data_IF_794783184876
#
_entry.id   IF_794783184876
#
_cell.length_a   1.000
_cell.length_b   1.000
_cell.length_c   1.000
_cell.angle_alpha   90.00
_cell.angle_beta   90.00
_cell.angle_gamma   90.00
#
_symmetry.space_group_name_H-M   'P 1'
#
loop_
_entity.id
_entity.type
_entity.pdbx_description
1 polymer ?
#
# COMPACT_ATOMS: atom_id res chain seq x y z
N UNK A 1 -10.39 -4.00 -24.91
CA UNK A 1 -9.61 -5.02 -23.99
C UNK A 1 -8.12 -4.91 -24.49
N UNK A 2 -7.54 -4.70 -23.95
CA UNK A 2 -6.09 -4.85 -23.95
C UNK A 2 -5.54 -6.61 -24.45
N UNK A 3 -4.57 -6.55 -24.86
CA UNK A 3 -3.75 -7.85 -25.41
C UNK A 3 -2.14 -7.97 -24.63
N UNK A 4 -1.70 -6.91 -24.34
CA UNK A 4 -0.60 -7.05 -23.65
C UNK A 4 0.13 -5.91 -22.67
N UNK A 5 0.78 -6.12 -22.07
CA UNK A 5 1.51 -5.66 -20.90
C UNK A 5 1.54 -3.94 -21.46
N UNK A 6 0.92 -3.42 -20.00
CA UNK A 6 0.84 -1.57 -20.07
C UNK A 6 2.09 -1.24 -18.86
N UNK A 7 2.94 -0.71 -19.51
CA UNK A 7 4.34 0.14 -18.65
C UNK A 7 3.41 1.30 -17.96
N UNK A 8 3.44 1.36 -16.86
CA UNK A 8 2.83 2.56 -16.00
C UNK A 8 3.94 2.84 -15.46
N UNK A 9 3.76 4.42 -15.40
CA UNK A 9 4.79 5.59 -15.71
C UNK A 9 4.66 6.29 -13.67
N UNK A 10 5.94 6.94 -12.97
CA UNK A 10 5.95 7.54 -11.77
C UNK A 10 4.46 8.07 -11.61
N UNK A 11 3.69 8.01 -10.77
CA UNK A 11 2.25 8.59 -10.10
C UNK A 11 2.84 9.28 -8.54
N UNK A 12 3.77 10.52 -8.43
CA UNK A 12 3.49 10.96 -7.08
C UNK A 12 2.41 11.55 -6.57
N UNK A 13 2.37 11.23 -5.59
CA UNK A 13 1.15 11.59 -4.72
C UNK A 13 1.58 12.62 -3.55
N UNK A 14 1.12 13.73 -3.49
CA UNK A 14 1.48 14.72 -2.28
C UNK A 14 1.04 13.96 -0.75
N UNK A 15 2.08 14.27 0.03
CA UNK A 15 1.35 13.96 1.44
C UNK A 15 1.83 15.05 2.52
N UNK A 16 1.46 14.63 3.91
CA UNK A 16 1.49 15.28 4.92
C UNK A 16 3.26 15.48 5.66
N UNK A 17 3.79 14.60 5.19
CA UNK A 17 5.10 14.24 5.51
C UNK A 17 5.97 13.97 4.16
N UNK A 18 7.60 14.13 4.55
CA UNK A 18 8.41 14.36 3.45
C UNK A 18 9.56 12.97 3.34
N UNK A 19 9.56 12.33 2.42
CA UNK A 19 10.43 11.26 1.66
C UNK A 19 10.44 11.30 0.15
N UNK A 20 10.86 10.17 -0.02
CA UNK A 20 10.59 9.95 -1.84
C UNK A 20 12.60 10.18 -2.34
N UNK A 21 13.24 10.43 -1.51
CA UNK A 21 14.88 10.40 -2.91
C UNK A 21 14.80 8.64 -3.02
N UNK A 22 14.86 7.99 -1.92
CA UNK A 22 14.78 6.50 -1.95
C UNK A 22 14.04 6.00 -3.12
N UNK A 23 13.16 6.33 -2.84
CA UNK A 23 12.09 5.82 -4.10
C UNK A 23 12.66 6.13 -5.45
N UNK A 24 12.41 7.43 -5.90
CA UNK A 24 13.07 8.13 -6.44
C UNK A 24 14.78 7.48 -7.08
N UNK A 25 15.59 7.39 -6.33
CA UNK A 25 16.83 6.10 -6.59
C UNK A 25 16.39 5.30 -7.07
N UNK A 26 15.82 4.40 -6.39
CA UNK A 26 15.23 2.88 -7.07
C UNK A 26 14.36 3.50 -8.25
N UNK A 27 13.91 4.18 -8.29
CA UNK A 27 12.86 4.58 -10.11
C UNK A 27 14.54 5.02 -10.71
N UNK A 28 15.28 4.83 -10.90
CA UNK A 28 16.35 5.56 -12.04
C UNK A 28 16.52 7.02 -11.90
N UNK A 29 16.16 7.61 -10.36
CA UNK A 29 16.17 9.29 -10.50
C UNK A 29 17.59 9.37 -9.84
N UNK A 30 18.97 9.91 -10.01
CA UNK A 30 19.85 10.23 -9.72
C UNK A 30 19.77 11.84 -8.90
N UNK A 31 20.43 11.73 -7.96
CA UNK A 31 20.55 13.13 -6.76
C UNK A 31 19.26 13.42 -6.40
N UNK A 32 18.54 12.34 -6.43
CA UNK A 32 16.34 12.57 -5.97
C UNK A 32 17.08 13.08 -4.13
N UNK A 33 15.91 13.69 -4.04
CA UNK A 33 15.72 14.55 -2.77
C UNK A 33 14.58 14.48 -2.37
N UNK A 34 14.17 14.20 -0.90
CA UNK A 34 13.25 14.50 -0.14
C UNK A 34 12.40 15.45 -0.03
N UNK A 35 11.40 15.35 -0.54
CA UNK A 35 10.22 16.23 -0.66
C UNK A 35 8.65 15.82 0.28
N UNK A 36 7.57 16.77 -0.17
CA UNK A 36 6.20 16.27 0.15
C UNK A 36 5.63 15.10 -0.80
N UNK A 37 6.24 14.37 -1.69
CA UNK A 37 6.05 13.35 -2.66
C UNK A 37 6.58 12.19 -2.54
N UNK A 38 6.07 11.55 -1.10
CA UNK A 38 6.98 10.58 -1.12
C UNK A 38 6.60 9.29 -0.99
N UNK A 39 4.85 8.64 -1.92
CA UNK A 39 4.66 7.78 -2.91
C UNK A 39 4.41 8.10 -4.14
N UNK A 40 4.69 6.74 -5.03
CA UNK A 40 4.36 6.72 -6.41
C UNK A 40 2.89 5.68 -6.08
N UNK A 41 2.25 6.01 -6.94
CA UNK A 41 0.94 5.33 -7.24
C UNK A 41 0.76 4.60 -8.05
N UNK A 42 0.41 3.33 -8.23
CA UNK A 42 0.47 2.17 -9.01
C UNK A 42 -0.88 1.33 -9.13
N UNK A 43 -0.94 1.03 -10.32
CA UNK A 43 -2.38 0.64 -10.63
C UNK A 43 -3.46 1.15 -9.60
N UNK A 44 -3.52 2.32 -9.70
CA UNK A 44 -4.35 3.75 -8.75
C UNK A 44 -5.46 4.25 -9.86
N UNK A 45 -6.38 3.91 -9.58
CA UNK A 45 -8.01 3.92 -9.65
C UNK A 45 -8.65 5.07 -9.13
N UNK A 46 -7.91 5.34 -7.97
CA UNK A 46 -8.03 6.25 -6.80
C UNK A 46 -7.85 7.62 -6.71
N UNK A 47 -8.48 8.93 -6.40
CA UNK A 47 -7.97 10.38 -6.66
C UNK A 47 -7.46 10.24 -4.90
N UNK A 48 -6.68 11.20 -4.90
CA UNK A 48 -6.06 10.92 -3.38
C UNK A 48 -6.40 12.21 -2.64
N UNK A 49 -6.73 11.88 -1.56
CA UNK A 49 -7.50 12.72 -0.44
C UNK A 49 -6.29 13.51 -0.10
N UNK A 50 -6.03 14.59 -0.43
CA UNK A 50 -5.35 16.15 -0.33
C UNK A 50 -6.58 17.24 0.70
N UNK A 51 -5.62 18.02 0.73
CA UNK A 51 -5.58 19.25 1.92
C UNK A 51 -6.43 20.27 0.06
N UNK A 52 -5.65 20.25 -0.83
CA UNK A 52 -6.15 21.20 -1.79
C UNK A 52 -6.55 19.97 -2.80
N UNK A 53 -6.89 19.82 -3.45
CA UNK A 53 -7.82 19.13 -5.04
C UNK A 53 -7.04 19.12 -5.98
N UNK A 54 -6.04 18.44 -5.88
CA UNK A 54 -5.89 18.48 -7.46
C UNK A 54 -6.14 17.37 -8.73
N UNK A 55 -7.02 17.58 -9.97
CA UNK A 55 -7.43 16.84 -10.85
C UNK A 55 -6.21 15.80 -11.09
N UNK A 56 -7.37 14.19 -11.23
CA UNK A 56 -6.50 13.39 -11.43
C UNK A 56 -5.58 13.06 -10.51
N UNK A 57 -4.93 13.81 -9.38
CA UNK A 57 -4.01 13.50 -8.95
C UNK A 57 -3.76 11.74 -7.88
N UNK A 58 -3.27 11.01 -8.10
CA UNK A 58 -3.31 9.42 -7.72
C UNK A 58 -3.33 8.58 -8.31
N UNK A 59 -4.39 9.22 -9.48
CA UNK A 59 -4.38 7.98 -10.83
C UNK A 59 -3.38 7.83 -11.44
N UNK A 60 -3.15 6.77 -12.19
CA UNK A 60 -1.67 6.13 -12.19
C UNK A 60 -1.80 6.57 -13.74
N UNK A 61 -0.46 7.05 -13.84
CA UNK A 61 -0.45 7.18 -15.63
C UNK A 61 0.49 6.28 -16.16
N UNK A 62 0.04 5.81 -17.39
CA UNK A 62 0.53 4.42 -18.57
C UNK A 62 1.06 5.07 -19.77
N UNK A 63 1.75 4.39 -20.07
CA UNK A 63 2.28 4.69 -21.72
C UNK A 63 1.52 3.59 -22.61
N UNK A 64 1.02 4.47 -23.31
CA UNK A 64 -0.37 3.46 -24.31
C UNK A 64 0.02 4.34 -25.71
N UNK A 65 0.18 3.37 -27.11
CA UNK A 65 0.26 3.80 -28.56
C UNK A 65 1.00 5.20 -28.13
N UNK A 66 2.16 5.34 -27.68
CA UNK A 66 3.32 6.02 -27.74
C UNK A 66 2.75 7.36 -26.82
N UNK A 67 1.63 7.82 -26.37
CA UNK A 67 1.75 8.73 -25.57
C UNK A 67 1.41 8.60 -23.64
N UNK A 68 1.01 9.33 -23.16
CA UNK A 68 1.07 9.32 -21.94
C UNK A 68 -0.71 9.78 -21.46
N UNK A 69 -1.32 8.34 -20.98
CA UNK A 69 -2.45 8.26 -20.62
C UNK A 69 -2.96 7.80 -18.91
N UNK A 70 -4.38 8.37 -18.92
CA UNK A 70 -4.15 7.87 -17.35
C UNK A 70 -4.87 6.14 -17.67
N UNK A 71 -4.39 5.66 -17.14
CA UNK A 71 -4.93 4.12 -16.22
C UNK A 71 -6.40 4.24 -16.76
N UNK A 72 -7.28 4.75 -16.21
CA UNK A 72 -8.62 5.10 -15.91
C UNK A 72 -9.28 5.13 -17.86
N UNK A 73 -8.22 5.80 -18.79
CA UNK A 73 -8.65 5.71 -20.06
C UNK A 73 -8.34 4.60 -21.04
N UNK A 74 -7.73 3.73 -19.89
CA UNK A 74 -6.95 2.79 -21.05
C UNK A 74 -7.41 1.59 -20.87
N UNK A 75 -7.90 1.30 -19.04
CA UNK A 75 -8.37 -0.12 -18.78
C UNK A 75 -9.76 0.29 -18.77
N UNK A 76 -10.32 -1.08 -19.33
CA UNK A 76 -11.50 -1.28 -19.42
C UNK A 76 -11.77 -2.46 -17.92
N UNK A 77 -13.37 -2.80 -17.78
CA UNK A 77 -13.79 -3.53 -17.20
C UNK A 77 -13.69 -4.82 -17.51
N UNK A 78 -13.17 -5.20 -18.56
CA UNK A 78 -13.43 -6.87 -19.35
C UNK A 78 -11.55 -6.80 -18.93
N UNK A 79 -10.97 -5.84 -19.17
CA UNK A 79 -8.97 -5.91 -18.02
C UNK A 79 -8.76 -6.57 -17.00
N UNK A 80 -10.14 -6.33 -16.26
CA UNK A 80 -10.00 -6.38 -14.47
C UNK A 80 -10.06 -8.22 -14.88
N UNK A 81 -10.95 -8.52 -15.58
CA UNK A 81 -11.29 -9.72 -15.46
C UNK A 81 -12.07 -10.32 -14.55
N UNK A 82 -12.48 -11.31 -13.40
CA UNK A 82 -12.89 -11.45 -12.70
C UNK A 82 -12.95 -11.08 -11.06
N UNK A 83 -12.40 -10.23 -11.09
CA UNK A 83 -12.19 -9.13 -10.23
C UNK A 83 -13.32 -7.96 -10.24
N UNK A 84 -13.20 -7.35 -11.13
CA UNK A 84 -14.13 -5.90 -11.70
C UNK A 84 -13.91 -4.87 -11.27
N UNK A 85 -14.14 -3.20 -11.11
CA UNK A 85 -13.42 -2.35 -10.65
C UNK A 85 -13.59 -2.55 -9.20
N UNK A 86 -14.77 -3.28 -8.56
CA UNK A 86 -14.88 -3.25 -7.05
C UNK A 86 -13.88 -4.55 -6.76
N UNK A 87 -13.24 -4.81 -7.51
CA UNK A 87 -11.77 -5.58 -6.67
C UNK A 87 -10.37 -5.40 -7.47
N UNK A 88 -9.93 -3.92 -7.21
CA UNK A 88 -9.32 -3.11 -7.90
C UNK A 88 -8.21 -3.34 -6.65
N UNK A 89 -6.96 -2.73 -6.66
CA UNK A 89 -6.31 -2.47 -5.72
C UNK A 89 -5.16 -1.53 -5.38
N UNK A 90 -4.85 -0.45 -4.59
CA UNK A 90 -3.75 0.65 -4.90
C UNK A 90 -2.83 0.12 -4.04
N UNK A 91 -1.54 0.43 -5.25
CA UNK A 91 -0.57 -0.39 -5.13
C UNK A 91 0.38 1.32 -4.59
N UNK A 92 1.60 1.01 -3.72
CA UNK A 92 2.35 2.37 -3.75
C UNK A 92 4.15 2.28 -3.43
N UNK A 93 4.54 2.34 -3.96
CA UNK A 93 5.88 2.63 -3.54
C UNK A 93 5.91 3.75 -2.22
N UNK A 94 6.69 3.74 -1.58
CA UNK A 94 6.34 4.78 -0.15
C UNK A 94 7.46 4.53 0.25
N UNK A 95 8.22 5.35 0.85
CA UNK A 95 9.81 6.25 1.55
C UNK A 95 9.29 7.59 2.46
N UNK A 96 9.46 6.80 3.64
CA UNK A 96 9.17 7.54 4.85
C UNK A 96 10.58 8.31 5.20
N UNK A 97 11.08 9.97 4.63
CA UNK A 97 11.99 10.50 5.37
C UNK A 97 11.87 10.78 6.80
N UNK A 98 10.50 10.88 7.15
CA UNK A 98 9.88 11.38 8.37
C UNK A 98 8.68 10.32 8.58
N UNK A 99 8.68 10.31 10.12
CA UNK A 99 7.61 9.65 10.95
C UNK A 99 6.18 9.78 9.91
N UNK A 100 5.57 9.26 10.00
CA UNK A 100 3.66 9.30 9.66
C UNK A 100 3.28 9.39 10.55
N UNK A 101 2.23 10.44 10.84
CA UNK A 101 0.72 10.66 11.73
C UNK A 101 0.67 9.21 12.55
N UNK A 102 0.55 9.00 13.25
CA UNK A 102 -0.50 8.29 13.93
C UNK A 102 -1.67 8.21 13.52
N UNK A 103 -2.20 6.75 12.98
CA UNK A 103 -3.39 6.43 12.22
C UNK A 103 -4.12 5.52 12.32
N UNK A 104 -5.45 5.30 11.64
CA UNK A 104 -5.91 4.23 11.81
C UNK A 104 -6.67 4.18 10.78
N UNK A 105 -6.74 2.75 9.37
CA UNK A 105 -8.07 2.70 8.80
C UNK A 105 -9.11 2.27 9.17
N UNK A 106 -10.22 2.48 8.00
CA UNK A 106 -11.84 2.16 8.39
C UNK A 106 -11.85 0.51 8.03
N UNK A 107 -12.58 -0.50 9.10
CA UNK A 107 -12.67 -1.57 8.42
C UNK A 107 -14.15 -1.27 7.44
N UNK A 108 -14.24 -2.19 6.27
CA UNK A 108 -15.02 -2.16 5.29
C UNK A 108 -16.64 -1.95 6.04
N UNK A 109 -16.77 -2.51 7.15
CA UNK A 109 -18.12 -1.91 7.43
C UNK A 109 -18.76 -0.62 8.24
N UNK A 110 -17.23 -0.13 8.68
CA UNK A 110 -17.05 0.81 9.27
C UNK A 110 -16.90 1.80 8.17
N UNK A 111 -16.05 1.58 7.02
CA UNK A 111 -16.13 2.28 6.00
C UNK A 111 -18.02 2.70 4.66
N UNK A 112 -18.44 1.58 4.94
CA UNK A 112 -20.03 1.91 4.51
C UNK A 112 -20.42 2.44 5.33
N UNK A 113 -20.46 2.72 6.76
CA UNK A 113 -21.60 2.89 7.40
C UNK A 113 -21.47 4.41 7.49
N UNK A 114 -20.03 4.84 7.73
CA UNK A 114 -19.48 6.03 8.26
C UNK A 114 -19.35 7.36 6.75
N UNK A 115 -18.98 6.73 5.86
CA UNK A 115 -18.39 7.42 4.56
C UNK A 115 -19.31 6.89 3.15
N UNK A 116 -20.27 5.84 3.23
CA UNK A 116 -21.08 5.15 2.35
C UNK A 116 -19.73 4.86 1.19
N UNK A 117 -18.45 4.12 1.46
CA UNK A 117 -17.74 3.65 0.83
C UNK A 117 -17.81 1.97 0.52
N UNK A 118 -17.82 1.38 -0.53
CA UNK A 118 -17.58 -0.12 -0.20
C UNK A 118 -16.35 -0.79 0.32
N UNK A 119 -15.25 -0.05 0.09
CA UNK A 119 -13.85 -0.59 0.90
C UNK A 119 -13.45 0.19 2.05
N UNK A 120 -13.29 -0.36 2.98
CA UNK A 120 -12.04 0.37 4.03
C UNK A 120 -10.69 0.30 3.61
N UNK A 121 -9.57 -0.28 4.50
CA UNK A 121 -8.63 -0.04 4.06
C UNK A 121 -7.11 -1.04 5.03
N UNK A 122 -7.70 -2.37 4.48
CA UNK A 122 -6.93 -3.20 4.57
C UNK A 122 -5.28 -3.30 3.86
N UNK A 123 -4.30 -3.09 4.43
CA UNK A 123 -3.07 -2.71 3.72
C UNK A 123 -1.83 -3.64 4.45
N UNK A 124 -0.81 -3.90 3.49
CA UNK A 124 0.25 -4.83 3.48
C UNK A 124 1.67 -4.28 3.58
N UNK A 125 2.23 -4.37 4.07
CA UNK A 125 3.75 -3.51 3.95
C UNK A 125 4.80 -4.62 3.63
N UNK A 126 5.28 -4.86 2.19
CA UNK A 126 6.61 -5.39 1.85
C UNK A 126 7.32 -4.37 2.39
N UNK A 127 8.95 -4.91 3.04
CA UNK A 127 9.94 -3.50 3.20
C UNK A 127 10.81 -4.39 1.96
N UNK A 128 11.62 -2.95 1.40
CA UNK A 128 12.32 -3.06 0.34
C UNK A 128 13.53 -2.75 0.87
N UNK A 129 13.36 -1.79 1.75
CA UNK A 129 14.95 -0.62 2.23
C UNK A 129 14.86 -0.47 3.73
N UNK A 130 15.75 0.14 4.33
CA UNK A 130 15.91 0.97 5.39
C UNK A 130 16.80 2.15 5.36
N UNK A 131 16.74 3.51 5.77
CA UNK A 131 17.55 4.65 5.63
C UNK A 131 18.37 4.44 7.17
N UNK A 132 17.96 3.67 7.99
CA UNK A 132 18.71 3.76 9.68
C UNK A 132 18.62 1.97 9.97
N UNK A 133 19.39 1.86 10.72
CA UNK A 133 18.88 0.41 11.78
C UNK A 133 18.07 0.37 12.68
N UNK A 134 17.22 1.87 12.97
CA UNK A 134 16.34 2.15 13.80
C UNK A 134 14.69 2.04 13.16
N UNK A 135 14.91 1.82 11.87
CA UNK A 135 13.40 1.78 10.84
C UNK A 135 12.49 0.96 11.61
N UNK A 136 11.75 1.42 12.09
CA UNK A 136 10.50 0.70 12.43
C UNK A 136 9.24 1.42 12.30
N UNK A 137 8.07 0.60 12.53
CA UNK A 137 6.44 0.57 12.39
C UNK A 137 6.40 0.21 14.02
N UNK A 138 4.99 1.06 13.97
CA UNK A 138 4.62 1.03 15.96
C UNK A 138 2.93 0.43 14.87
N UNK A 139 2.26 -0.84 15.67
CA UNK A 139 1.88 -1.30 15.60
C UNK A 139 1.09 -2.03 16.65
N UNK A 140 -0.74 -1.79 16.58
CA UNK A 140 -1.41 -2.49 17.86
C UNK A 140 -1.46 -2.03 18.72
N UNK A 141 -2.40 -1.69 19.82
CA UNK A 141 -2.29 -1.14 21.15
C UNK A 141 -1.85 -2.85 22.49
N UNK A 142 -0.94 -1.75 22.65
CA UNK A 142 -0.64 -2.69 24.54
C UNK A 142 -1.59 -3.01 24.99
N UNK A 143 -1.32 -3.82 26.01
CA UNK A 143 -2.20 -4.91 27.04
C UNK A 143 -2.99 -3.58 28.05
N UNK A 144 -2.10 -2.40 28.07
CA UNK A 144 -2.89 -1.55 29.29
C UNK A 144 -3.69 -0.65 28.60
N UNK A 145 -4.05 -0.32 27.32
CA UNK A 145 -4.38 1.01 26.32
C UNK A 145 -6.16 0.44 26.67
N UNK A 146 -6.88 1.52 26.82
CA UNK A 146 -8.44 1.44 26.66
C UNK A 146 -8.72 2.57 25.97
N UNK A 147 -9.57 2.82 25.69
CA UNK A 147 -10.57 3.43 24.97
C UNK A 147 -10.61 4.53 25.27
N UNK A 148 -10.13 4.76 26.92
CA UNK A 148 -10.64 5.82 27.56
C UNK A 148 -9.06 6.67 28.31
N UNK A 149 -8.03 6.34 27.95
CA UNK A 149 -6.96 6.67 28.05
C UNK A 149 -6.18 6.58 26.98
N UNK A 150 -6.43 5.95 25.37
CA UNK A 150 -6.49 6.85 24.00
C UNK A 150 -7.27 7.75 24.02
N UNK A 151 -8.45 8.21 24.46
CA UNK A 151 -9.17 9.49 24.36
C UNK A 151 -8.80 10.59 24.89
N UNK A 152 -8.25 10.85 26.17
CA UNK A 152 -7.57 11.24 27.13
C UNK A 152 -5.99 11.85 26.45
N UNK A 153 -5.01 11.06 26.09
CA UNK A 153 -4.45 11.26 25.18
C UNK A 153 -4.18 12.02 24.00
N UNK A 154 -5.20 11.42 23.07
CA UNK A 154 -5.96 12.52 21.87
C UNK A 154 -5.94 13.91 22.29
N UNK A 155 -7.23 13.81 23.34
CA UNK A 155 -7.62 15.49 23.11
C UNK A 155 -6.45 16.02 23.77
N UNK A 156 -5.43 15.57 24.70
CA UNK A 156 -3.99 16.48 25.00
C UNK A 156 -2.90 16.82 24.09
N UNK A 157 -3.06 16.30 22.82
CA UNK A 157 -2.02 15.46 22.02
C UNK A 157 -0.83 15.35 22.20
N UNK A 158 -0.79 14.39 23.56
CA UNK A 158 0.57 13.56 24.10
C UNK A 158 0.71 12.56 23.13
N UNK A 159 1.71 13.22 21.89
CA UNK A 159 2.41 12.16 20.99
C UNK A 159 2.99 10.99 21.23
N UNK A 160 3.51 11.59 22.78
CA UNK A 160 4.63 10.18 22.69
C UNK A 160 4.26 9.53 23.98
N UNK A 161 2.89 9.64 24.36
CA UNK A 161 1.98 9.05 25.49
C UNK A 161 1.39 8.07 24.75
N UNK A 162 0.94 8.72 23.95
CA UNK A 162 0.21 8.33 22.07
C UNK A 162 1.08 7.11 21.16
N UNK A 163 2.31 6.99 21.01
CA UNK A 163 3.26 6.26 20.35
C UNK A 163 3.75 5.19 21.66
N UNK A 164 3.89 5.31 22.90
CA UNK A 164 4.01 4.57 23.55
C UNK A 164 3.20 3.55 24.07
N UNK A 165 2.21 3.25 23.79
CA UNK A 165 0.59 2.59 23.85
C UNK A 165 0.84 1.82 22.52
N UNK A 166 1.60 1.86 21.79
CA UNK A 166 1.77 1.20 20.53
C UNK A 166 3.33 0.69 20.47
N UNK A 167 3.24 -0.82 20.31
CA UNK A 167 4.00 -1.38 19.72
C UNK A 167 5.11 -1.46 18.74
N UNK A 168 6.09 -0.89 18.88
CA UNK A 168 7.57 -0.59 17.91
C UNK A 168 8.28 -1.94 17.13
N UNK A 169 7.79 -1.76 16.36
CA UNK A 169 8.80 -3.03 15.68
C UNK A 169 9.67 -2.49 14.63
N UNK A 170 11.02 -3.00 14.92
CA UNK A 170 12.00 -2.63 13.47
C UNK A 170 12.31 -3.29 12.68
N UNK A 171 12.50 -3.29 11.36
CA UNK A 171 11.62 -3.74 9.95
C UNK A 171 12.83 -3.97 9.46
N UNK A 172 13.06 -5.18 8.81
CA UNK A 172 14.14 -5.47 7.55
C UNK A 172 13.63 -5.46 6.61
N UNK A 173 14.19 -5.42 5.29
CA UNK A 173 14.63 -5.32 4.02
C UNK A 173 13.72 -7.39 4.04
N UNK A 174 12.51 -7.20 2.92
CA UNK A 174 11.80 -8.58 3.15
C UNK A 174 10.93 -8.99 4.12
N UNK A 175 10.65 -8.21 5.16
CA UNK A 175 9.41 -8.58 6.46
C UNK A 175 8.04 -8.04 5.46
N UNK A 176 7.26 -8.60 6.06
CA UNK A 176 6.07 -8.55 4.93
C UNK A 176 5.04 -8.23 6.72
N UNK A 177 4.39 -7.23 6.65
CA UNK A 177 3.74 -6.56 7.61
C UNK A 177 1.85 -6.27 6.99
N UNK A 178 0.90 -7.27 7.34
CA UNK A 178 -0.67 -7.25 7.46
C UNK A 178 -1.16 -6.11 8.66
N UNK A 179 -1.62 -4.93 7.86
CA UNK A 179 -2.37 -4.12 8.86
C UNK A 179 -3.77 -4.40 8.31
N UNK A 180 -4.85 -4.54 8.92
CA UNK A 180 -5.78 -5.14 9.10
C UNK A 180 -7.24 -3.56 9.46
N UNK A 181 -7.71 -3.24 8.73
CA UNK A 181 -8.84 -2.05 9.42
C UNK A 181 -9.17 -1.90 10.67
N UNK A 182 -8.67 -1.14 11.44
CA UNK A 182 -9.20 -0.97 12.88
C UNK A 182 -7.83 -0.86 13.55
N UNK A 183 -6.49 -1.07 13.22
CA UNK A 183 -5.58 -1.51 13.83
C UNK A 183 -4.92 0.09 13.85
N UNK A 184 -4.22 0.47 15.17
CA UNK A 184 -3.63 1.68 15.33
C UNK A 184 -2.53 1.56 14.74
N UNK A 185 -1.74 2.69 13.91
CA UNK A 185 -0.43 2.26 13.56
C UNK A 185 0.62 3.77 13.14
N UNK A 186 1.86 3.40 12.86
CA UNK A 186 2.45 4.53 12.55
C UNK A 186 3.59 3.74 11.57
N UNK A 187 3.58 4.47 10.10
CA UNK A 187 5.04 4.03 9.71
C UNK A 187 6.12 5.46 10.46
N UNK A 188 7.26 4.66 10.91
CA UNK A 188 8.53 5.43 11.24
C UNK A 188 9.30 5.89 10.38
N UNK A 189 10.48 6.78 10.92
CA UNK A 189 11.34 7.44 9.77
C UNK A 189 12.03 6.40 9.48
N UNK A 190 12.49 6.23 8.35
CA UNK A 190 13.50 5.08 7.42
C UNK A 190 12.83 4.38 6.80
N UNK A 191 11.61 4.01 6.52
CA UNK A 191 11.42 2.77 6.10
C UNK A 191 11.10 2.84 4.51
N UNK A 192 11.38 2.23 3.58
CA UNK A 192 11.09 2.61 2.10
C UNK A 192 10.39 1.14 1.88
N UNK A 193 9.34 1.00 0.96
CA UNK A 193 8.07 0.01 0.95
C UNK A 193 7.46 -0.49 -0.41
N UNK A 194 7.19 -1.33 -0.78
CA UNK A 194 5.94 -1.42 -1.37
C UNK A 194 4.33 -1.66 0.00
N UNK A 195 3.89 -1.28 -0.50
CA UNK A 195 2.42 -0.82 0.17
C UNK A 195 1.56 -1.04 -0.89
N UNK A 196 0.48 -2.19 -0.48
CA UNK A 196 -0.73 -2.97 -1.50
C UNK A 196 -1.70 -2.59 -0.17
N UNK A 197 -3.14 -2.51 -0.69
CA UNK A 197 -4.29 -1.86 0.11
C UNK A 197 -5.31 -2.01 -0.84
N UNK A 198 -6.31 -1.83 0.06
CA UNK A 198 -7.47 -1.74 -0.61
C UNK A 198 -7.63 -0.62 -1.24
N UNK A 199 -8.55 -0.36 -2.54
CA UNK A 199 -8.47 0.89 -3.56
C UNK A 199 -9.53 2.03 -2.45
N UNK A 200 -9.05 2.49 -1.97
CA UNK A 200 -9.31 3.76 -1.10
C UNK A 200 -8.14 4.54 -0.18
N UNK A 201 -8.41 6.16 0.09
CA UNK A 201 -7.31 6.83 0.27
C UNK A 201 -8.12 7.04 2.02
N UNK A 202 -8.75 6.13 2.82
CA UNK A 202 -9.24 6.74 3.73
C UNK A 202 -8.43 6.31 5.17
N UNK A 203 -7.68 7.47 5.47
CA UNK A 203 -6.70 7.76 6.58
C UNK A 203 -7.25 8.53 8.02
N UNK A 204 -8.25 8.28 8.95
CA UNK A 204 -8.02 8.87 10.05
C UNK A 204 -7.10 9.21 11.20
N UNK A 205 -6.83 9.93 11.59
CA UNK A 205 -5.29 10.52 12.06
C UNK A 205 -5.74 10.93 13.53
N UNK A 206 -4.94 10.81 14.62
CA UNK A 206 -4.67 11.10 15.90
C UNK A 206 -4.15 12.23 16.03
N UNK A 207 -3.21 12.47 15.59
CA UNK A 207 -2.28 14.02 15.35
C UNK A 207 -3.28 15.16 14.69
N UNK A 208 -3.00 15.98 15.09
CA UNK A 208 -4.07 17.44 14.87
C UNK A 208 -3.07 18.16 14.32
N UNK A 209 -1.49 17.81 14.43
CA UNK A 209 -0.35 18.75 13.88
C UNK A 209 0.48 17.84 13.02
N UNK A 210 0.95 18.20 12.15
CA UNK A 210 2.01 17.16 11.33
C UNK A 210 3.48 17.25 11.86
N UNK A 211 4.39 16.43 11.37
CA UNK A 211 5.95 16.37 12.16
C UNK A 211 6.15 18.05 11.42
N UNK A 212 6.00 18.39 10.69
CA UNK A 212 6.56 19.57 10.28
C UNK A 212 5.67 20.81 10.68
N UNK A 213 4.65 20.78 11.81
CA UNK A 213 3.68 21.41 12.22
C UNK A 213 3.02 22.52 11.49
N UNK A 214 2.30 21.68 10.35
CA UNK A 214 1.11 21.83 9.48
C UNK A 214 -0.04 21.46 10.78
N UNK A 215 -0.75 22.38 11.05
CA UNK A 215 -2.07 22.16 11.79
C UNK A 215 -3.36 21.29 10.66
N UNK A 216 -3.63 20.58 11.00
CA UNK A 216 -4.55 19.67 10.36
C UNK A 216 -6.14 20.22 10.53
N UNK A 217 -7.05 20.11 9.07
CA UNK A 217 -8.25 20.97 9.55
C UNK A 217 -9.07 19.32 10.23
N UNK A 218 -10.18 19.28 10.61
CA UNK A 218 -11.16 18.37 10.82
C UNK A 218 -11.72 17.45 9.70
N UNK A 219 -11.37 17.79 8.60
CA UNK A 219 -11.43 17.09 7.33
C UNK A 219 -10.18 15.76 6.93
N UNK A 220 -9.32 16.82 7.14
CA UNK A 220 -7.74 16.08 7.10
C UNK A 220 -7.51 14.65 8.27
N UNK A 221 -8.29 15.17 9.38
CA UNK A 221 -8.23 14.23 10.73
C UNK A 221 -9.26 13.13 10.55
N UNK A 222 -10.46 13.41 10.25
CA UNK A 222 -11.59 12.32 10.51
C UNK A 222 -12.68 12.66 9.25
N UNK A 223 -12.42 12.89 7.87
CA UNK A 223 -13.27 13.35 7.70
C UNK A 223 -14.61 14.18 7.30
N UNK A 224 -14.55 14.88 8.39
CA UNK A 224 -16.09 15.48 9.00
C UNK A 224 -17.10 14.51 9.66
N UNK A 225 -16.57 12.98 10.19
CA UNK A 225 -16.83 12.31 11.08
C UNK A 225 -17.44 12.39 12.62
N UNK A 226 -16.38 13.96 12.87
CA UNK A 226 -16.29 14.06 14.48
C UNK A 226 -15.33 12.87 15.22
N UNK A 227 -15.12 13.54 16.15
CA UNK A 227 -13.67 12.84 16.99
C UNK A 227 -14.53 11.20 17.57
N UNK A 228 -15.48 11.55 18.22
CA UNK A 228 -15.87 10.35 18.76
C UNK A 228 -15.80 9.28 17.24
N UNK A 229 -16.20 8.98 16.46
CA UNK A 229 -16.03 8.45 15.31
C UNK A 229 -14.57 7.99 14.62
N UNK A 230 -13.62 9.18 14.80
CA UNK A 230 -12.67 8.98 14.71
C UNK A 230 -12.05 7.86 15.85
N UNK A 231 -12.18 7.60 17.13
CA UNK A 231 -11.82 7.23 18.20
C UNK A 231 -12.71 5.65 18.09
N UNK A 232 -14.04 5.41 17.41
CA UNK A 232 -14.49 4.04 17.44
C UNK A 232 -14.30 3.60 16.07
N UNK A 233 -13.23 4.24 15.60
CA UNK A 233 -12.76 3.96 14.17
C UNK A 233 -11.49 2.67 14.37
N UNK A 234 -10.85 2.85 16.47
CA UNK A 234 -9.79 1.60 16.50
C UNK A 234 -10.36 0.37 16.79
N UNK A 235 -9.40 -1.03 16.97
CA UNK A 235 -9.41 -1.86 17.68
C UNK A 235 -8.76 -1.65 18.20
N UNK A 236 -9.54 -1.41 19.92
CA UNK A 236 -8.98 -1.56 21.00
C UNK A 236 -8.58 -2.84 21.97
N UNK A 237 -8.30 -3.99 20.83
CA UNK A 237 -7.85 -5.05 21.54
C UNK A 237 -6.35 -5.47 21.88
N UNK A 238 -6.33 -5.29 23.16
CA UNK A 238 -5.14 -5.64 23.71
C UNK A 238 -4.13 -6.89 23.64
N UNK A 239 -2.98 -6.65 23.24
CA UNK A 239 -1.82 -7.12 22.83
C UNK A 239 -0.36 -7.22 22.97
N UNK A 240 0.05 -8.44 23.29
CA UNK A 240 1.50 -8.65 24.04
C UNK A 240 2.30 -8.14 22.44
N UNK A 241 3.42 -8.15 22.79
CA UNK A 241 4.51 -8.10 21.53
C UNK A 241 4.06 -8.88 20.28
N UNK A 242 4.10 -10.58 21.40
CA UNK A 242 4.30 -12.07 20.45
C UNK A 242 2.76 -11.50 20.11
N UNK A 243 1.97 -11.30 20.14
CA UNK A 243 0.66 -11.65 19.58
C UNK A 243 0.94 -10.72 18.60
N UNK A 244 1.12 -9.33 18.06
CA UNK A 244 1.19 -8.86 17.31
C UNK A 244 2.26 -8.95 15.98
N UNK A 245 3.14 -9.68 16.86
CA UNK A 245 4.11 -10.29 15.39
C UNK A 245 3.30 -11.89 15.12
N UNK A 246 2.95 -12.36 15.82
CA UNK A 246 2.65 -13.55 15.23
C UNK A 246 0.54 -12.88 14.55
N UNK A 247 0.00 -12.43 14.33
CA UNK A 247 -0.87 -11.90 13.93
C UNK A 247 -0.58 -11.07 12.74
N UNK A 248 0.51 -9.54 12.56
CA UNK A 248 0.79 -9.17 11.63
C UNK A 248 1.87 -9.20 10.74
N UNK A 249 2.98 -9.82 11.37
CA UNK A 249 4.01 -10.13 10.41
C UNK A 249 4.24 -11.54 9.92
N UNK A 250 3.41 -11.84 8.52
CA UNK A 250 3.62 -12.85 7.77
C UNK A 250 4.79 -13.55 7.67
N UNK A 251 4.87 -14.61 8.19
CA UNK A 251 5.99 -15.71 6.81
C UNK A 251 5.28 -16.19 5.50
N UNK A 252 6.51 -15.93 4.58
CA UNK A 252 6.34 -16.03 3.62
C UNK A 252 6.52 -17.71 2.90
N UNK A 253 5.82 -18.22 2.23
CA UNK A 253 5.79 -19.54 1.94
C UNK A 253 5.82 -19.61 0.65
N UNK A 254 7.06 -20.35 0.24
CA UNK A 254 7.09 -21.22 -1.30
C UNK A 254 6.08 -21.71 -1.79
N UNK A 255 5.28 -21.41 -3.18
CA UNK A 255 4.25 -21.51 -4.03
C UNK A 255 4.94 -22.75 -5.26
N UNK A 256 4.58 -23.39 -5.77
CA UNK A 256 4.29 -24.54 -6.64
C UNK A 256 5.57 -24.06 -7.48
N UNK A 257 5.24 -22.94 -8.46
CA UNK A 257 6.40 -22.48 -9.47
C UNK A 257 7.42 -21.86 -9.04
N UNK A 258 8.11 -21.82 -7.73
CA UNK A 258 9.11 -21.40 -7.04
C UNK A 258 8.84 -20.11 -6.67
N UNK A 259 7.82 -19.17 -6.79
CA UNK A 259 7.80 -17.96 -6.24
C UNK A 259 6.99 -18.23 -4.75
N UNK A 260 7.38 -16.77 -4.05
CA UNK A 260 7.45 -17.19 -2.72
C UNK A 260 5.70 -16.10 -2.44
N UNK A 261 4.85 -16.80 -1.84
CA UNK A 261 3.69 -15.69 -1.33
C UNK A 261 3.94 -15.32 -0.18
N UNK A 262 3.91 -14.28 -0.34
CA UNK A 262 4.17 -13.36 0.89
C UNK A 262 2.90 -12.90 1.38
N UNK A 263 1.67 -12.29 1.05
CA UNK A 263 0.42 -12.48 0.84
C UNK A 263 -0.35 -13.70 0.52
N UNK A 264 -1.45 -14.23 0.83
CA UNK A 264 -2.23 -15.19 0.38
C UNK A 264 -3.84 -15.01 1.05
N UNK A 265 -4.65 -15.40 -0.05
CA UNK A 265 -6.12 -14.82 -0.04
C UNK A 265 -6.67 -15.82 1.46
N UNK A 266 -5.76 -16.49 2.02
CA UNK A 266 -6.18 -16.99 3.52
C UNK A 266 -5.61 -16.24 4.57
N UNK A 267 -4.89 -15.32 4.23
CA UNK A 267 -4.76 -13.99 5.24
C UNK A 267 -5.35 -12.89 5.00
N UNK A 268 -6.19 -12.56 3.84
CA UNK A 268 -6.48 -12.04 3.75
C UNK A 268 -7.45 -11.65 2.10
N UNK A 269 -8.87 -11.53 2.25
CA UNK A 269 -9.62 -11.66 0.85
C UNK A 269 -9.09 -9.87 -0.05
N UNK A 270 -8.57 -9.46 0.98
CA UNK A 270 -8.52 -7.81 -0.19
C UNK A 270 -7.35 -7.75 -1.46
N UNK A 271 -6.87 -8.23 -1.26
CA UNK A 271 -5.63 -8.83 -2.05
C UNK A 271 -4.48 -9.61 -1.97
N UNK A 272 -3.57 -10.19 -3.09
CA UNK A 272 -2.32 -11.32 -2.55
C UNK A 272 -1.05 -10.44 -3.23
N UNK A 273 -0.07 -10.96 -2.76
CA UNK A 273 1.45 -10.38 -3.03
C UNK A 273 2.03 -11.69 -3.21
N UNK A 274 2.50 -11.88 -3.94
CA UNK A 274 4.25 -12.49 -4.30
C UNK A 274 5.25 -12.33 -4.94
N UNK A 275 6.30 -12.79 -4.95
CA UNK A 275 7.96 -12.54 -5.09
C UNK A 275 8.37 -13.12 -5.86
N UNK A 276 8.50 -13.28 -6.75
CA UNK A 276 9.82 -14.09 -7.78
C UNK A 276 10.81 -13.64 -7.74
N UNK A 277 11.44 -14.66 -7.78
CA UNK A 277 13.07 -14.64 -7.88
C UNK A 277 14.08 -14.76 -8.04
N UNK A 278 14.25 -14.99 -9.48
CA UNK A 278 15.94 -15.99 -9.75
C UNK A 278 14.90 -17.12 -10.59
N UNK A 279 13.51 -17.58 -10.50
CA UNK A 279 13.43 -18.51 -11.25
C UNK A 279 11.97 -18.01 -12.37
N UNK A 280 12.44 -19.11 -13.20
CA UNK A 280 11.60 -19.15 -14.74
C UNK A 280 9.81 -19.13 -13.84
N UNK A 281 8.75 -18.02 -14.03
CA UNK A 281 7.15 -18.23 -13.95
C UNK A 281 6.80 -17.69 -14.99
N UNK A 282 5.46 -18.38 -14.70
CA UNK A 282 4.67 -18.11 -15.35
C UNK A 282 2.81 -18.41 -15.58
N UNK A 283 2.08 -17.95 -15.38
CA UNK A 283 0.71 -17.73 -15.12
C UNK A 283 -0.77 -17.37 -16.51
N UNK A 284 -1.50 -17.41 -16.67
CA UNK A 284 -2.81 -16.45 -17.09
C UNK A 284 -3.59 -16.60 -15.60
N UNK A 285 -3.48 -15.40 -15.30
CA UNK A 285 -4.73 -15.13 -14.08
C UNK A 285 -5.50 -14.67 -14.68
N UNK A 286 -6.97 -15.20 -13.68
CA UNK A 286 -8.63 -14.36 -14.04
C UNK A 286 -8.53 -13.37 -14.10
N UNK A 287 -7.64 -12.53 -12.72
CA UNK A 287 -7.39 -11.31 -12.88
C UNK A 287 -6.27 -10.49 -13.39
N UNK A 288 -6.71 -9.06 -13.34
CA UNK A 288 -4.94 -8.43 -13.34
C UNK A 288 -4.08 -8.64 -12.72
N UNK A 289 -2.98 -8.19 -13.07
CA UNK A 289 -1.52 -8.72 -12.00
C UNK A 289 -0.89 -7.49 -12.71
N UNK A 290 -0.32 -6.67 -11.26
CA UNK A 290 0.16 -5.60 -11.45
C UNK A 290 1.97 -6.53 -11.11
N UNK A 291 3.14 -6.32 -12.13
CA UNK A 291 4.13 -6.56 -12.03
C UNK A 291 4.80 -5.23 -11.45
N UNK A 292 5.94 -5.45 -10.16
CA UNK A 292 6.85 -4.35 -10.21
C UNK A 292 8.24 -5.24 -9.78
N UNK A 293 9.31 -4.23 -10.84
CA UNK A 293 10.85 -5.08 -10.60
C UNK A 293 11.20 -4.51 -9.88
N UNK A 294 11.94 -5.82 -9.23
CA UNK A 294 13.30 -5.14 -7.91
C UNK A 294 14.07 -4.88 -8.28
N UNK A 295 14.81 -5.65 -9.34
CA UNK A 295 16.56 -5.67 -10.07
C UNK A 295 16.64 -5.51 -11.20
N UNK A 296 17.83 -4.99 -11.82
CA UNK A 296 17.77 -4.92 -13.04
C UNK A 296 17.94 -6.49 -14.01
N UNK A 297 17.63 -6.17 -14.89
CA UNK A 297 17.67 -7.79 -15.92
C UNK A 297 16.86 -8.97 -15.48
N UNK A 298 16.32 -9.95 -16.63
CA UNK A 298 15.30 -10.85 -16.68
C UNK A 298 14.82 -10.63 -18.00
N UNK A 299 13.21 -11.09 -18.32
CA UNK A 299 12.95 -10.14 -19.56
C UNK A 299 11.01 -10.71 -18.89
N UNK A 300 9.85 -9.86 -19.17
CA UNK A 300 8.41 -10.83 -19.45
C UNK A 300 8.51 -10.78 -20.75
N UNK A 301 8.16 -12.06 -20.63
CA UNK A 301 6.88 -12.13 -22.05
C UNK A 301 6.01 -12.18 -21.89
N UNK A 302 4.86 -11.18 -22.48
CA UNK A 302 3.54 -11.22 -22.48
C UNK A 302 2.87 -11.01 -23.63
N UNK A 303 1.82 -11.79 -23.88
CA UNK A 303 1.82 -12.47 -25.37
C UNK A 303 2.42 -12.47 -25.88
N UNK A 304 2.56 -12.32 -27.20
CA UNK A 304 3.76 -12.34 -27.86
C UNK A 304 5.28 -11.44 -27.97
N UNK A 305 4.80 -10.44 -27.01
CA UNK A 305 5.75 -9.60 -26.83
C UNK A 305 6.65 -9.33 -25.72
N UNK A 306 8.12 -9.31 -26.10
CA UNK A 306 8.96 -9.03 -24.88
C UNK A 306 9.26 -8.00 -24.38
N UNK A 307 9.44 -7.74 -23.34
CA UNK A 307 10.27 -6.55 -22.48
C UNK A 307 11.31 -6.89 -21.64
N UNK A 308 12.39 -6.61 -21.81
CA UNK A 308 13.31 -6.32 -21.05
C UNK A 308 12.67 -5.37 -19.65
N UNK A 309 13.60 -5.67 -18.58
CA UNK A 309 13.40 -5.48 -17.21
C UNK A 309 14.25 -4.29 -16.75
N UNK A 310 13.59 -3.60 -15.69
CA UNK A 310 14.71 -2.87 -15.63
C UNK A 310 14.18 -2.23 -13.78
N UNK A 311 15.10 -2.16 -13.09
CA UNK A 311 14.55 -1.59 -11.46
C UNK A 311 13.48 -0.58 -11.56
N UNK A 312 12.79 -0.47 -10.96
CA UNK A 312 11.50 0.09 -10.71
C UNK A 312 10.54 0.29 -11.88
N UNK A 313 10.64 -0.47 -12.31
CA UNK A 313 10.02 -0.59 -14.14
C UNK A 313 8.51 -0.63 -13.00
N UNK A 314 7.28 -0.30 -13.58
CA UNK A 314 5.79 -1.39 -13.21
C UNK A 314 4.60 -1.69 -14.50
N UNK A 315 4.66 -2.96 -15.09
CA UNK A 315 3.16 -3.10 -15.76
C UNK A 315 1.64 -3.52 -14.82
N UNK A 316 0.93 -3.16 -15.64
CA UNK A 316 -0.15 -3.62 -15.70
C UNK A 316 -0.47 -5.10 -16.33
N UNK A 317 -0.73 -6.16 -16.21
CA UNK A 317 -0.81 -7.73 -17.06
C UNK A 317 -2.44 -7.32 -17.27
N UNK A 318 -2.80 -7.51 -18.63
CA UNK A 318 -4.60 -7.85 -18.30
C UNK A 318 -5.31 -8.76 -17.91
N UNK A 319 -6.05 -9.30 -17.31
CA UNK A 319 -6.89 -10.49 -17.01
C UNK A 319 -6.88 -11.50 -18.14
N UNK A 320 -6.15 -12.64 -18.30
CA UNK A 320 -6.61 -14.13 -18.89
C UNK A 320 -5.66 -13.85 -19.93
N UNK A 321 -4.46 -12.94 -19.80
CA UNK A 321 -3.25 -12.62 -20.81
C UNK A 321 -2.36 -13.59 -20.13
N UNK A 322 -1.93 -14.62 -20.99
CA UNK A 322 -0.55 -15.41 -20.52
C UNK A 322 0.45 -14.37 -20.51
N UNK A 323 1.37 -14.55 -19.53
CA UNK A 323 2.63 -13.75 -18.43
C UNK A 323 3.36 -14.91 -18.36
N UNK A 324 4.87 -14.50 -19.03
CA UNK A 324 5.86 -14.88 -18.08
C UNK A 324 7.17 -14.31 -17.91
N UNK A 325 7.90 -14.73 -16.67
CA UNK A 325 8.99 -13.96 -16.31
C UNK A 325 10.04 -15.13 -16.04
N UNK A 326 11.06 -14.45 -16.40
CA UNK A 326 12.85 -15.24 -16.68
C UNK A 326 13.97 -14.70 -16.09
N UNK A 327 14.42 -15.47 -15.16
CA UNK A 327 15.84 -14.56 -14.60
C UNK A 327 15.21 -13.12 -14.22
N UNK A 328 13.93 -12.91 -13.66
CA UNK A 328 13.81 -11.87 -13.19
C UNK A 328 13.70 -11.62 -11.55
N UNK A 329 13.46 -10.52 -10.87
CA UNK A 329 13.29 -10.32 -9.15
C UNK A 329 12.35 -9.56 -9.94
N UNK A 330 11.06 -9.79 -9.35
CA UNK A 330 9.51 -8.94 -9.26
C UNK A 330 8.65 -9.33 -7.88
N UNK A 331 7.93 -8.50 -8.03
CA UNK A 331 6.37 -8.43 -7.10
C UNK A 331 5.19 -8.68 -8.19
N UNK A 332 4.44 -9.45 -7.34
CA UNK A 332 3.43 -9.59 -8.38
C UNK A 332 2.24 -9.08 -7.14
N UNK A 333 1.00 -8.28 -7.95
CA UNK A 333 0.27 -7.82 -7.14
C UNK A 333 -1.30 -8.09 -7.80
N UNK A 334 -1.71 -8.87 -6.80
CA UNK A 334 -3.26 -9.28 -7.09
C UNK A 334 -4.28 -8.99 -6.14
N UNK A 335 -5.07 -8.24 -7.29
CA UNK A 335 -6.52 -7.54 -6.46
C UNK A 335 -7.84 -8.47 -5.90
N UNK A 336 -8.22 -8.13 -4.88
CA UNK A 336 -9.15 -9.07 -4.10
C UNK A 336 -9.78 -9.44 -4.44
N UNK A 337 -10.26 -10.99 -3.88
CA UNK A 337 -11.49 -11.87 -4.31
C UNK A 337 -12.80 -11.87 -3.62
N UNK A 338 -12.79 -10.13 -2.58
CA UNK A 338 -13.89 -10.30 -1.94
C UNK A 338 -15.37 -10.24 -2.96
N UNK A 339 -16.22 -10.86 -2.70
CA UNK A 339 -17.66 -10.70 -2.91
C UNK A 339 -17.65 -11.40 -4.51
N UNK A 340 -16.67 -12.22 -4.93
CA UNK A 340 -16.84 -13.01 -5.87
C UNK A 340 -17.02 -14.38 -5.59
N UNK A 341 -18.58 -14.87 -5.95
CA UNK A 341 -18.84 -16.25 -5.32
C UNK A 341 -18.38 -17.18 -6.03
N UNK A 342 -17.86 -18.09 -5.54
CA UNK A 342 -17.47 -19.16 -6.02
C UNK A 342 -18.15 -19.77 -6.47
#
# INVERSE_FOLDING_TARGET
MLRDAIKQLPTFAARTYKGGAVMREFLGEQNARDNFYPEDWISSFVTAKNKVYVENEGITRVEYNGQIRLITDVVSVEDFGQGRLNSSVLIKLLDSAQRLGIQVHPTTEFARDVFNSSFGKTECWYILGKRSEDASVYLGFKEHVTRQLWAELFQKQDIEGMLSCLHKITVTPGDVILVTGGTPHAIGEGCFMVEIQEPSDYTMRVEKVTVDGEVLTPKQIHYGAGEDKLLDCFDYTPRTLDEVRSEFVLTPTRGQNGQLHLVKYSDTECFALSLVDGCDFGEICPSFVTVIVLEDGGEMLCNSKEYPLKRGEKYFVPANIEYKLKDAKALLCYPGVKGIKK
#
